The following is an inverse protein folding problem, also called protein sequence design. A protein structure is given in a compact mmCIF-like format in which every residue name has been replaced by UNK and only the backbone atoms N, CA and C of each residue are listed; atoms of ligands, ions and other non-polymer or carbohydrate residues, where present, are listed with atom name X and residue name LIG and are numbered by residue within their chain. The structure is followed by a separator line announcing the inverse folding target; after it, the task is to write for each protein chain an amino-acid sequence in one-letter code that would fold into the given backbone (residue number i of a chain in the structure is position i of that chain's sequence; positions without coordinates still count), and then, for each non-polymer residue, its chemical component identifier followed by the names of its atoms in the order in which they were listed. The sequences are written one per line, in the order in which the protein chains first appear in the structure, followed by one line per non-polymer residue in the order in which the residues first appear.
data_IF_409144087274
#
_entry.id   IF_409144087274
#
_cell.length_a   1.000
_cell.length_b   1.000
_cell.length_c   1.000
_cell.angle_alpha   90.00
_cell.angle_beta   90.00
_cell.angle_gamma   90.00
#
_symmetry.space_group_name_H-M   'P 1'
#
loop_
_entity.id
_entity.type
_entity.pdbx_description
1 polymer ?
#
# COMPACT_ATOMS: atom_id res chain seq x y z
N UNK A 1 -12.57 14.45 -34.78
CA UNK A 1 -13.26 13.43 -33.95
C UNK A 1 -13.06 12.78 -32.23
N UNK A 2 -12.60 14.16 -31.22
CA UNK A 2 -11.88 13.49 -30.44
C UNK A 2 -12.63 13.27 -29.21
N UNK A 3 -12.48 12.04 -29.07
CA UNK A 3 -13.66 11.25 -27.88
C UNK A 3 -13.53 11.96 -26.85
N UNK A 4 -14.96 12.42 -25.51
CA UNK A 4 -14.34 12.92 -24.71
C UNK A 4 -13.75 11.59 -23.72
N UNK A 5 -12.22 12.26 -23.45
CA UNK A 5 -11.83 11.80 -22.29
C UNK A 5 -12.70 12.51 -21.06
N UNK A 6 -13.70 11.53 -20.61
CA UNK A 6 -13.81 11.45 -19.82
C UNK A 6 -12.94 11.27 -18.34
N UNK A 7 -12.81 11.97 -17.34
CA UNK A 7 -11.38 11.87 -16.01
C UNK A 7 -11.91 10.81 -15.32
N UNK A 8 -11.07 9.23 -15.50
CA UNK A 8 -11.18 8.29 -15.22
C UNK A 8 -10.87 8.23 -13.67
N UNK A 9 -11.65 8.75 -12.77
CA UNK A 9 -11.01 8.77 -11.37
C UNK A 9 -10.81 7.45 -11.13
N UNK A 10 -9.68 7.76 -10.47
CA UNK A 10 -8.62 6.06 -9.78
C UNK A 10 -9.58 5.50 -9.25
N UNK A 11 -9.70 4.90 -9.55
CA UNK A 11 -10.59 3.19 -8.74
C UNK A 11 -9.57 3.09 -7.77
N UNK A 12 -10.35 3.15 -6.43
CA UNK A 12 -9.61 2.93 -4.84
C UNK A 12 -9.80 1.43 -4.58
N UNK A 13 -8.46 0.96 -3.98
CA UNK A 13 -8.69 -0.33 -3.48
C UNK A 13 -7.98 -0.24 -2.04
N UNK A 14 -8.83 -0.70 -1.26
CA UNK A 14 -8.48 -1.18 -0.11
C UNK A 14 -7.60 -2.00 0.17
N UNK A 15 -6.45 -2.56 0.48
CA UNK A 15 -5.36 -3.37 0.57
C UNK A 15 -5.58 -3.43 2.09
N UNK A 16 -5.24 -4.80 3.12
CA UNK A 16 -4.76 -4.85 4.17
C UNK A 16 -3.71 -6.28 3.98
N UNK A 17 -2.71 -5.55 5.37
CA UNK A 17 -1.47 -7.08 5.28
C UNK A 17 -1.75 -7.58 6.79
N UNK A 18 -2.29 -8.66 6.90
CA UNK A 18 -2.22 -9.37 8.38
C UNK A 18 -1.19 -10.18 8.49
N UNK A 19 -1.38 -10.95 9.46
CA UNK A 19 -0.20 -11.87 10.12
C UNK A 19 -0.16 -12.94 9.81
N UNK A 20 -0.55 -13.36 8.25
CA UNK A 20 -0.51 -14.69 7.86
C UNK A 20 0.90 -14.48 6.96
N UNK A 21 1.13 -15.76 7.16
CA UNK A 21 2.58 -16.33 6.04
C UNK A 21 2.15 -15.61 4.86
N UNK A 22 3.43 -14.79 3.98
CA UNK A 22 3.37 -14.47 2.60
C UNK A 22 3.15 -12.63 2.32
N UNK A 23 3.87 -12.48 3.01
CA UNK A 23 3.87 -11.24 3.02
C UNK A 23 4.71 -10.73 1.39
N UNK A 24 5.85 -10.83 0.66
CA UNK A 24 6.37 -10.89 -0.56
C UNK A 24 4.96 -10.89 -1.34
N UNK A 25 3.93 -11.42 -1.61
CA UNK A 25 2.93 -11.46 -2.28
C UNK A 25 2.23 -10.03 -2.21
N UNK A 26 1.93 -9.45 -0.89
CA UNK A 26 1.24 -8.55 -0.28
C UNK A 26 1.76 -7.19 -0.63
N UNK A 27 3.54 -6.87 -0.77
CA UNK A 27 3.90 -6.75 -1.37
C UNK A 27 4.07 -5.89 -2.88
N UNK A 28 4.50 -7.53 -3.33
CA UNK A 28 4.85 -7.25 -4.68
C UNK A 28 2.86 -6.96 -5.68
N UNK A 29 2.11 -6.94 -4.87
CA UNK A 29 0.40 -6.67 -5.62
C UNK A 29 0.50 -4.77 -4.99
N UNK A 30 1.15 -4.32 -3.62
CA UNK A 30 1.06 -2.86 -3.63
C UNK A 30 1.45 -2.49 -4.86
N UNK A 31 2.73 -2.84 -5.59
CA UNK A 31 4.21 -2.43 -6.49
C UNK A 31 2.96 -2.46 -7.60
N UNK A 32 2.28 -3.44 -7.66
CA UNK A 32 1.60 -3.64 -9.24
C UNK A 32 -0.03 -2.51 -9.38
N UNK A 33 -0.20 -2.44 -8.20
CA UNK A 33 -1.45 -1.63 -7.83
C UNK A 33 -0.64 -0.27 -8.47
N UNK A 34 0.29 0.48 -7.90
CA UNK A 34 0.78 1.14 -8.22
C UNK A 34 1.15 1.93 -9.54
N UNK A 35 1.59 0.86 -10.15
CA UNK A 35 2.40 0.93 -11.37
C UNK A 35 0.90 0.69 -12.27
N UNK A 36 0.00 0.29 -11.91
CA UNK A 36 -2.15 0.07 -12.69
C UNK A 36 -2.46 2.20 -12.10
N UNK A 37 -1.79 2.83 -11.89
CA UNK A 37 -2.31 4.36 -11.18
C UNK A 37 -3.58 3.95 -10.21
N UNK A 38 -3.68 3.16 -9.68
CA UNK A 38 -4.97 2.76 -8.45
C UNK A 38 -4.48 3.65 -7.18
N UNK A 39 -5.66 4.35 -6.91
CA UNK A 39 -5.39 4.75 -5.00
C UNK A 39 -5.73 3.77 -4.35
N UNK A 40 -4.56 3.78 -3.59
CA UNK A 40 -4.49 2.61 -2.14
C UNK A 40 -4.59 3.08 -1.00
N UNK A 41 -5.66 2.55 -0.03
CA UNK A 41 -6.29 2.30 1.37
C UNK A 41 -5.19 1.62 1.68
N UNK A 42 -3.94 1.92 2.46
CA UNK A 42 -3.86 0.61 3.26
C UNK A 42 -3.45 0.64 4.71
N UNK A 43 -3.78 -0.52 5.22
CA UNK A 43 -3.45 -1.01 6.53
C UNK A 43 -3.57 -2.49 6.87
N UNK A 44 -2.65 -1.96 8.44
CA UNK A 44 -2.01 -3.52 8.88
C UNK A 44 -1.74 -3.88 10.00
N UNK A 45 -1.82 -4.87 10.57
CA UNK A 45 -1.62 -5.62 12.11
C UNK A 45 -0.13 -5.36 12.13
N UNK A 46 -0.35 -5.68 13.57
CA UNK A 46 0.83 -5.91 14.62
C UNK A 46 1.59 -7.46 14.19
N UNK A 47 0.43 -7.91 13.97
CA UNK A 47 0.88 -9.78 13.26
C UNK A 47 1.76 -9.32 12.16
N UNK A 48 1.33 -8.17 11.63
CA UNK A 48 1.78 -8.43 9.78
C UNK A 48 3.29 -7.29 10.08
N UNK A 49 3.56 -6.84 10.79
CA UNK A 49 4.71 -6.04 11.43
C UNK A 49 5.69 -7.04 11.61
N UNK A 50 5.12 -8.36 12.27
CA UNK A 50 6.11 -9.31 13.17
C UNK A 50 6.62 -10.04 11.88
N UNK A 51 5.63 -10.54 10.74
CA UNK A 51 5.80 -11.03 9.54
C UNK A 51 6.36 -10.56 8.64
N UNK A 52 6.39 -9.15 8.31
CA UNK A 52 7.11 -8.21 7.46
C UNK A 52 8.62 -7.99 7.77
N UNK A 53 8.91 -8.52 8.98
CA UNK A 53 10.37 -8.58 9.62
C UNK A 53 10.91 -9.85 9.23
N UNK A 54 10.10 -11.05 9.35
CA UNK A 54 10.55 -11.99 9.25
C UNK A 54 10.61 -12.39 8.39
N UNK A 55 9.85 -12.10 6.89
CA UNK A 55 10.07 -12.87 5.76
C UNK A 55 10.46 -12.26 5.08
N UNK A 56 11.05 -11.06 5.15
CA UNK A 56 11.42 -9.47 4.23
C UNK A 56 12.17 -8.73 4.84
N UNK A 57 13.14 -8.97 6.01
CA UNK A 57 13.81 -8.04 6.62
C UNK A 57 13.12 -6.55 7.04
N UNK A 58 12.11 -6.55 6.40
CA UNK A 58 10.96 -5.15 6.30
C UNK A 58 10.38 -4.68 7.60
N UNK A 59 11.15 -3.56 7.93
CA UNK A 59 10.13 -2.70 9.45
C UNK A 59 9.59 -2.03 8.99
N UNK A 60 7.85 -2.43 8.87
CA UNK A 60 6.97 -1.49 8.68
C UNK A 60 6.57 -0.67 10.17
N UNK A 61 6.66 0.57 9.37
CA UNK A 61 6.25 1.37 10.73
C UNK A 61 4.80 1.74 10.94
N UNK A 62 4.65 1.77 12.52
CA UNK A 62 3.30 2.42 13.37
C UNK A 62 2.63 3.74 13.01
N UNK A 63 3.59 4.17 12.73
CA UNK A 63 3.00 5.41 12.12
C UNK A 63 2.60 5.51 10.65
N UNK A 64 1.38 6.06 10.50
CA UNK A 64 0.52 5.86 9.17
C UNK A 64 1.64 6.45 7.84
N UNK A 65 2.05 7.77 8.73
CA UNK A 65 2.47 9.27 7.82
C UNK A 65 4.19 8.55 7.46
N UNK A 66 5.01 7.58 8.31
CA UNK A 66 6.18 6.80 7.98
C UNK A 66 5.81 6.31 6.56
N UNK A 67 5.20 5.26 7.11
CA UNK A 67 4.83 4.07 6.29
C UNK A 67 4.31 4.15 5.27
N UNK A 68 3.15 5.00 4.72
CA UNK A 68 3.10 5.97 3.12
C UNK A 68 4.33 6.42 2.83
N UNK A 69 5.22 7.02 3.18
CA UNK A 69 6.45 7.56 3.44
C UNK A 69 7.42 6.49 2.04
N UNK A 70 7.50 5.13 3.38
CA UNK A 70 8.29 4.00 3.00
C UNK A 70 7.77 3.43 1.61
N UNK A 71 6.24 3.03 1.53
CA UNK A 71 5.44 2.55 0.22
C UNK A 71 5.75 3.47 -0.79
N UNK A 72 5.03 4.77 -0.64
CA UNK A 72 5.73 5.58 -1.53
C UNK A 72 7.36 5.36 -2.72
N UNK A 73 8.26 5.19 -1.57
CA UNK A 73 9.44 5.44 -2.09
C UNK A 73 10.13 4.02 -2.90
N UNK A 74 9.65 3.12 -1.93
CA UNK A 74 9.46 1.67 -2.39
C UNK A 74 8.92 1.27 -3.61
N UNK A 75 7.42 1.91 -4.19
CA UNK A 75 6.80 1.26 -5.12
C UNK A 75 6.89 2.61 -5.86
N UNK A 76 7.36 3.76 -5.76
CA UNK A 76 7.46 4.93 -6.67
C UNK A 76 5.61 5.43 -7.23
N UNK A 77 5.17 5.43 -5.93
CA UNK A 77 3.88 6.16 -6.28
C UNK A 77 4.03 7.33 -6.42
N UNK A 78 3.03 7.95 -7.06
CA UNK A 78 2.76 9.43 -7.53
C UNK A 78 2.09 10.08 -5.79
N UNK A 79 2.05 11.24 -5.85
CA UNK A 79 1.45 11.94 -4.16
C UNK A 79 0.22 11.53 -4.21
N UNK A 80 -0.56 11.62 -2.88
CA UNK A 80 -1.03 10.98 -2.35
C UNK A 80 -1.98 9.69 -2.98
N UNK A 81 -1.16 8.64 -3.49
CA UNK A 81 -1.51 7.61 -4.10
C UNK A 81 -1.63 6.84 -3.16
N UNK A 82 -0.71 6.51 -1.89
CA UNK A 82 -1.44 5.80 -0.88
C UNK A 82 -1.78 6.54 0.27
N UNK A 83 -2.30 5.48 1.16
CA UNK A 83 -2.99 6.48 2.23
C UNK A 83 -3.25 5.42 3.24
N UNK A 84 -2.01 5.57 4.13
CA UNK A 84 -1.78 4.42 5.34
C UNK A 84 -3.30 5.05 6.20
N UNK A 85 -4.01 4.19 6.70
CA UNK A 85 -4.44 3.95 8.23
C UNK A 85 -4.02 3.65 9.63
N UNK A 86 -4.06 4.27 10.32
CA UNK A 86 -3.91 3.58 11.67
C UNK A 86 -4.77 2.57 11.84
N UNK A 87 -4.12 1.61 12.69
CA UNK A 87 -5.21 0.66 13.52
C UNK A 87 -5.90 1.52 14.70
N UNK A 88 -7.20 1.21 14.62
CA UNK A 88 -7.71 1.85 16.09
C UNK A 88 -7.60 0.45 17.02
N UNK A 89 -6.79 0.91 18.16
CA UNK A 89 -6.95 -0.27 18.80
C UNK A 89 -8.21 -1.11 19.47
#
# INVERSE_FOLDING_TARGET
MDAPTTPTTPTTVTLAFTGASGMPFGLRLLECLVAAQRRIYLLYSSAAQVVAKHECDLVLPAQPRAAARLFSERCGARDNQITVFARDD
#
